data_IF_986331845943
#
_entry.id   IF_986331845943
#
_cell.length_a   1.000
_cell.length_b   1.000
_cell.length_c   1.000
_cell.angle_alpha   90.00
_cell.angle_beta   90.00
_cell.angle_gamma   90.00
#
_symmetry.space_group_name_H-M   'P 1'
#
loop_
_entity.id
_entity.type
_entity.pdbx_description
1 polymer ?
#
# COMPACT_ATOMS: atom_id res chain seq x y z
N UNK A 1 14.11 5.08 10.44
CA UNK A 1 13.30 5.11 9.54
C UNK A 1 12.60 3.77 9.26
N UNK A 2 11.12 3.49 9.14
CA UNK A 2 10.54 2.59 8.93
C UNK A 2 10.62 1.72 7.89
N UNK A 3 10.94 0.82 8.11
CA UNK A 3 11.14 -0.39 6.42
C UNK A 3 9.79 -1.33 6.36
N UNK A 4 9.45 -1.54 5.40
CA UNK A 4 8.55 -2.64 5.04
C UNK A 4 8.13 -3.67 4.20
N UNK A 5 8.04 -4.35 3.94
CA UNK A 5 7.23 -5.55 2.81
C UNK A 5 5.80 -5.55 2.65
N UNK A 6 5.56 -5.27 1.58
CA UNK A 6 4.64 -5.49 0.69
C UNK A 6 4.49 -6.88 0.39
N UNK A 7 3.60 -7.93 0.86
CA UNK A 7 3.29 -8.90 0.90
C UNK A 7 1.88 -9.51 0.40
N UNK A 8 1.64 -10.35 -0.40
CA UNK A 8 0.83 -11.49 -0.89
C UNK A 8 1.20 -12.72 -0.59
N UNK A 9 -0.08 -13.26 0.86
CA UNK A 9 0.94 -14.48 1.50
C UNK A 9 2.45 -14.13 2.28
N UNK A 10 2.78 -14.99 1.01
CA UNK A 10 4.84 -15.16 1.06
C UNK A 10 5.20 -14.62 0.35
N UNK A 11 4.65 -14.23 -1.05
CA UNK A 11 5.16 -13.31 -2.00
C UNK A 11 5.35 -12.06 -1.36
N UNK A 12 6.71 -11.54 -2.15
CA UNK A 12 7.01 -10.21 -1.94
C UNK A 12 6.55 -9.63 -3.03
N UNK A 13 6.08 -8.84 -2.81
CA UNK A 13 5.77 -7.57 -3.65
C UNK A 13 6.41 -6.45 -4.12
N UNK A 14 6.98 -6.08 -2.82
CA UNK A 14 7.84 -4.91 -2.60
C UNK A 14 8.31 -4.43 -1.50
N UNK A 15 8.99 -3.72 -1.58
CA UNK A 15 9.60 -2.64 -0.39
C UNK A 15 9.04 -1.17 -0.10
N UNK A 16 8.73 -1.32 0.84
CA UNK A 16 8.86 0.29 1.10
C UNK A 16 9.68 0.99 2.13
N UNK A 17 10.63 2.23 1.94
CA UNK A 17 11.81 3.23 2.89
C UNK A 17 10.82 4.73 2.94
N UNK A 18 10.20 4.75 4.23
CA UNK A 18 10.14 5.94 4.72
C UNK A 18 11.12 6.59 4.69
N UNK A 19 10.63 8.24 4.35
CA UNK A 19 11.94 9.24 3.92
C UNK A 19 11.43 10.51 4.85
N UNK A 20 10.06 10.67 4.98
CA UNK A 20 9.12 12.09 5.23
C UNK A 20 8.05 11.54 5.61
N UNK A 21 7.08 12.97 6.15
CA UNK A 21 5.82 12.92 6.25
C UNK A 21 4.96 13.91 5.82
N UNK A 22 4.39 13.94 4.75
CA UNK A 22 3.20 15.12 4.41
C UNK A 22 2.03 14.24 5.00
N UNK A 23 1.78 14.88 6.34
CA UNK A 23 0.84 14.25 6.76
C UNK A 23 -1.05 14.72 5.96
N UNK A 24 -1.61 13.71 6.05
CA UNK A 24 -1.87 12.31 6.97
C UNK A 24 -1.14 11.13 6.37
N UNK A 25 0.05 11.45 5.52
CA UNK A 25 0.70 10.40 4.59
C UNK A 25 2.28 10.28 5.25
N UNK A 26 3.21 9.34 5.86
CA UNK A 26 4.07 8.67 5.64
C UNK A 26 4.41 8.97 4.02
N UNK A 27 5.51 9.38 3.57
CA UNK A 27 6.57 9.17 2.22
C UNK A 27 6.99 8.68 1.87
N UNK A 28 7.40 7.65 1.09
CA UNK A 28 8.08 6.45 1.15
C UNK A 28 8.66 6.14 -0.29
N UNK A 29 9.75 5.49 -0.21
CA UNK A 29 10.46 4.78 -1.69
C UNK A 29 9.86 3.88 -1.98
N UNK A 30 9.68 3.31 -3.23
CA UNK A 30 8.98 1.81 -3.47
C UNK A 30 9.90 1.03 -4.24
N UNK A 31 10.48 -0.31 -4.20
CA UNK A 31 11.04 -1.09 -4.88
C UNK A 31 10.51 -2.13 -5.26
N UNK A 32 9.86 -2.58 -6.43
CA UNK A 32 9.35 -3.42 -6.62
C UNK A 32 10.05 -4.70 -6.55
N UNK A 33 9.22 -5.74 -6.13
CA UNK A 33 9.72 -7.34 -5.91
C UNK A 33 9.08 -8.14 -6.87
N UNK A 34 9.65 -9.29 -6.51
CA UNK A 34 8.97 -10.54 -7.80
C UNK A 34 7.31 -10.92 -7.99
N UNK A 35 6.83 -9.96 -6.92
CA UNK A 35 5.09 -10.18 -6.75
C UNK A 35 4.53 -8.76 -7.52
N UNK A 36 5.51 -8.03 -8.10
CA UNK A 36 5.03 -6.85 -8.43
C UNK A 36 4.20 -6.72 -9.63
N UNK A 37 4.83 -7.38 -10.62
CA UNK A 37 3.94 -7.32 -12.35
C UNK A 37 2.52 -8.08 -11.88
N UNK A 38 2.57 -8.52 -11.00
CA UNK A 38 0.96 -9.36 -11.12
C UNK A 38 -0.21 -8.42 -10.34
N UNK A 39 0.48 -7.37 -9.52
CA UNK A 39 -0.34 -6.33 -9.17
C UNK A 39 -0.15 -4.94 -9.59
N UNK A 40 0.66 -4.61 -10.20
CA UNK A 40 1.15 -3.22 -10.94
C UNK A 40 -0.19 -2.55 -10.91
N UNK A 41 -0.76 -3.33 -12.06
CA UNK A 41 -1.86 -2.27 -12.72
C UNK A 41 -2.98 -1.89 -11.80
N UNK A 42 -3.55 -3.15 -10.82
CA UNK A 42 -4.06 -2.75 -10.08
C UNK A 42 -3.79 -1.27 -8.93
N UNK A 43 -2.66 -1.37 -8.45
CA UNK A 43 -2.05 0.03 -7.95
C UNK A 43 -1.90 1.10 -8.69
N UNK A 44 -1.61 0.88 -9.96
CA UNK A 44 -1.62 2.48 -10.73
C UNK A 44 -2.68 2.74 -11.04
N UNK A 45 -3.87 1.78 -11.26
CA UNK A 45 -5.46 2.30 -11.28
C UNK A 45 -5.89 3.39 -9.71
N UNK A 46 -5.34 2.18 -8.85
CA UNK A 46 -5.66 3.11 -7.49
C UNK A 46 -4.74 4.34 -7.01
N UNK A 47 -3.57 5.13 -7.75
CA UNK A 47 -2.28 5.91 -7.98
C UNK A 47 -3.36 6.75 -8.32
N UNK A 48 -3.50 6.28 -9.52
CA UNK A 48 -4.49 7.22 -10.85
C UNK A 48 -5.76 8.01 -9.74
N UNK A 49 -6.81 7.35 -8.95
CA UNK A 49 -7.66 7.73 -8.39
C UNK A 49 -7.82 9.16 -8.16
N UNK A 50 -8.50 10.30 -8.15
CA UNK A 50 -8.48 11.61 -7.66
C UNK A 50 -9.81 12.20 -7.72
N UNK A 51 -10.22 12.93 -7.06
CA UNK A 51 -11.45 14.09 -7.56
C UNK A 51 -12.40 13.58 -6.41
N UNK A 52 -13.79 13.97 -6.72
CA UNK A 52 -15.17 13.91 -5.75
C UNK A 52 -15.41 12.47 -6.18
N UNK A 53 -15.57 11.61 -4.66
CA UNK A 53 -16.67 10.24 -5.41
C UNK A 53 -17.66 10.37 -4.45
N UNK A 54 -18.72 11.16 -4.35
CA UNK A 54 -20.02 11.48 -3.54
C UNK A 54 -20.84 10.24 -3.19
N UNK A 55 -20.77 9.20 -3.73
CA UNK A 55 -21.43 8.33 -3.29
C UNK A 55 -20.48 6.93 -3.14
N UNK A 56 -19.47 7.12 -3.35
CA UNK A 56 -17.71 6.23 -2.76
C UNK A 56 -17.45 5.31 -3.85
N UNK A 57 -18.68 5.11 -4.96
CA UNK A 57 -18.51 3.66 -6.07
C UNK A 57 -17.43 3.51 -6.62
N UNK A 58 -16.22 4.80 -6.70
CA UNK A 58 -15.22 4.69 -7.79
C UNK A 58 -14.30 4.14 -6.96
N UNK A 59 -13.94 4.57 -5.27
CA UNK A 59 -13.47 4.07 -4.17
C UNK A 59 -13.80 2.65 -4.14
N UNK A 60 -15.27 2.22 -3.78
CA UNK A 60 -14.78 0.58 -3.86
C UNK A 60 -14.37 -0.40 -5.00
N UNK A 61 -14.99 0.13 -6.08
CA UNK A 61 -14.49 -0.88 -6.98
C UNK A 61 -12.92 -0.74 -7.17
N UNK A 62 -11.73 0.33 -6.80
CA UNK A 62 -10.41 0.18 -6.80
C UNK A 62 -10.34 -0.52 -5.89
N UNK A 63 -10.37 -0.33 -4.82
CA UNK A 63 -10.00 -0.58 -3.14
C UNK A 63 -10.11 -2.29 -3.06
N UNK A 64 -11.55 -2.87 -3.97
CA UNK A 64 -11.81 -4.21 -3.56
C UNK A 64 -10.96 -5.59 -4.00
N UNK A 65 -10.48 -5.10 -4.87
CA UNK A 65 -9.39 -6.18 -5.87
C UNK A 65 -8.27 -5.90 -5.07
N UNK A 66 -8.17 -4.92 -4.90
CA UNK A 66 -6.70 -4.57 -3.56
C UNK A 66 -6.94 -5.75 -2.27
N UNK A 67 -8.16 -5.51 -1.82
CA UNK A 67 -8.50 -6.03 -0.92
C UNK A 67 -8.93 -7.49 -0.66
N UNK A 68 -8.58 -8.19 -1.73
CA UNK A 68 -9.41 -9.65 -2.17
C UNK A 68 -7.81 -10.13 -2.34
N UNK A 69 -7.03 -9.85 -2.42
CA UNK A 69 -5.33 -10.12 -2.78
C UNK A 69 -4.90 -10.11 -1.20
N UNK A 70 -5.27 -9.79 -0.08
CA UNK A 70 -4.85 -9.98 0.80
C UNK A 70 -3.80 -9.32 1.40
N UNK A 71 -3.25 -8.27 0.65
CA UNK A 71 -2.17 -8.23 1.25
C UNK A 71 -1.64 -7.06 2.29
N UNK A 72 -0.60 -7.49 2.67
CA UNK A 72 0.04 -6.91 4.10
C UNK A 72 0.84 -6.05 4.01
N UNK A 73 1.46 -5.13 5.19
CA UNK A 73 2.82 -4.64 5.00
C UNK A 73 3.21 -4.99 6.59
N UNK A 74 4.25 -5.83 6.33
CA UNK A 74 4.92 -6.57 7.31
C UNK A 74 6.02 -5.36 7.52
N UNK A 75 6.60 -5.15 8.86
CA UNK A 75 7.68 -4.48 9.10
C UNK A 75 9.20 -5.04 8.78
N UNK A 76 9.87 -4.87 8.84
CA UNK A 76 11.67 -5.68 8.66
C UNK A 76 12.01 -5.77 9.66
N UNK A 77 12.01 -4.70 10.42
CA UNK A 77 12.23 -4.78 11.87
C UNK A 77 11.29 -6.01 12.71
N UNK A 78 11.94 -6.64 13.34
CA UNK A 78 11.13 -7.66 14.50
C UNK A 78 10.13 -6.98 15.26
N UNK A 79 9.06 -7.46 15.55
CA UNK A 79 7.98 -7.24 16.56
C UNK A 79 6.94 -6.16 16.40
N UNK A 80 6.54 -5.60 15.50
CA UNK A 80 5.11 -5.23 15.06
C UNK A 80 4.66 -6.19 14.22
N UNK A 81 3.42 -6.37 14.51
CA UNK A 81 2.01 -6.97 13.78
C UNK A 81 2.25 -6.34 12.45
N UNK A 82 2.20 -7.42 11.47
CA UNK A 82 1.61 -6.94 9.89
C UNK A 82 0.38 -6.28 9.81
N UNK A 83 0.24 -5.03 9.22
CA UNK A 83 -0.89 -4.18 8.90
C UNK A 83 -1.73 -4.52 7.64
N UNK A 84 -2.80 -5.24 7.50
CA UNK A 84 -3.57 -5.52 6.52
C UNK A 84 -4.33 -4.34 5.59
N UNK A 85 -3.95 -4.15 4.46
CA UNK A 85 -4.56 -3.23 3.33
C UNK A 85 -5.40 -3.08 3.09
N UNK A 86 -6.20 -1.77 2.99
CA UNK A 86 -7.74 -1.25 3.45
C UNK A 86 -8.22 -1.70 4.59
N UNK A 87 -7.85 -2.12 5.40
CA UNK A 87 -8.31 -2.19 7.08
C UNK A 87 -7.53 -1.69 7.96
N UNK A 88 -6.00 -1.73 7.91
CA UNK A 88 -4.87 -1.24 9.13
C UNK A 88 -4.39 0.13 8.61
N UNK A 89 -4.08 -0.51 7.16
CA UNK A 89 -3.58 1.24 5.91
C UNK A 89 -4.20 0.90 4.87
N UNK A 90 -3.35 2.10 4.27
CA UNK A 90 -3.66 2.15 3.02
C UNK A 90 -1.86 2.41 2.68
N UNK A 91 -1.82 1.67 1.10
CA UNK A 91 -0.75 2.35 0.48
C UNK A 91 -1.29 3.03 -0.87
N UNK A 92 -0.37 3.70 -1.25
CA UNK A 92 -0.23 3.79 -3.07
C UNK A 92 1.27 4.04 -3.39
N UNK A 93 1.29 3.55 -4.58
CA UNK A 93 2.41 3.65 -5.18
C UNK A 93 2.03 4.13 -6.80
N UNK A 94 3.29 4.94 -6.77
CA UNK A 94 2.98 5.72 -8.21
C UNK A 94 4.74 5.67 -8.84
N UNK A 95 4.93 4.72 -9.60
CA UNK A 95 6.60 4.44 -10.02
C UNK A 95 7.38 4.15 -8.84
N UNK A 96 8.38 4.94 -8.42
CA UNK A 96 9.32 4.37 -7.14
C UNK A 96 8.65 5.38 -5.91
N UNK A 97 7.91 5.68 -5.97
CA UNK A 97 7.56 6.77 -4.81
C UNK A 97 5.84 6.09 -4.17
N UNK A 98 6.08 5.91 -3.19
CA UNK A 98 4.91 5.52 -1.98
C UNK A 98 4.48 6.68 -1.25
N UNK A 99 2.91 6.64 -0.80
CA UNK A 99 1.87 7.31 0.14
C UNK A 99 1.71 6.20 1.27
N UNK A 100 1.77 6.23 2.82
CA UNK A 100 1.28 5.37 3.82
C UNK A 100 0.36 5.55 4.41
N UNK A 101 -0.75 5.67 4.93
CA UNK A 101 -1.55 5.98 6.09
C UNK A 101 -1.52 4.83 6.40
N UNK A 102 -1.16 4.37 7.82
CA UNK A 102 -1.51 3.57 8.92
C UNK A 102 -2.31 4.09 10.59
N UNK A 103 -3.17 3.64 10.87
CA UNK A 103 -4.21 3.41 12.30
C UNK A 103 -3.74 2.57 12.54
N UNK A 104 -4.15 2.44 14.39
CA UNK A 104 -4.09 1.61 15.22
C UNK A 104 -5.20 1.34 15.82
N UNK A 105 -5.86 0.41 15.70
CA UNK A 105 -6.91 0.17 16.61
C UNK A 105 -6.50 0.19 17.91
#
# INVERSE_FOLDING_TARGET
MTRWQLLRGDVLVGELSEYGCDQPFFLARFAPGPGWESVSSLFEAWAAYEGPDPDGLRFVALAKPLQDLGLTLAPVVDGQPPLRLFKDCIVRINGSEARLRYWRD
#
